data_IF_598363778355
#
_entry.id   IF_598363778355
#
_cell.length_a   1.000
_cell.length_b   1.000
_cell.length_c   1.000
_cell.angle_alpha   90.00
_cell.angle_beta   90.00
_cell.angle_gamma   90.00
#
_symmetry.space_group_name_H-M   'P 1'
#
loop_
_entity.id
_entity.type
_entity.pdbx_description
1 polymer ?
#
# COMPACT_ATOMS: atom_id res chain seq x y z
N UNK A 1 5.07 5.33 -2.08
CA UNK A 1 4.11 4.51 -2.95
C UNK A 1 4.23 4.75 -4.48
N UNK A 2 4.10 6.18 -5.35
CA UNK A 2 3.97 5.94 -6.42
C UNK A 2 5.41 5.57 -7.38
N UNK A 3 6.32 5.74 -6.66
CA UNK A 3 7.75 4.70 -6.93
C UNK A 3 7.81 3.40 -7.00
N UNK A 4 6.72 3.00 -6.11
CA UNK A 4 6.61 1.28 -6.20
C UNK A 4 6.16 0.50 -6.90
N UNK A 5 4.66 1.65 -7.53
CA UNK A 5 3.63 1.77 -8.62
C UNK A 5 4.43 1.27 -10.04
N UNK A 6 5.51 2.56 -9.79
CA UNK A 6 6.02 2.96 -11.50
C UNK A 6 7.31 1.47 -11.52
N UNK A 7 7.84 1.31 -10.57
CA UNK A 7 9.22 0.06 -10.95
C UNK A 7 8.32 -1.30 -11.11
N UNK A 8 6.76 -1.79 -10.40
CA UNK A 8 5.93 -2.75 -10.73
C UNK A 8 5.42 -2.79 -12.11
N UNK A 9 4.95 -1.90 -12.60
CA UNK A 9 4.68 -1.40 -13.87
C UNK A 9 5.36 -1.70 -14.97
N UNK A 10 7.16 -1.35 -15.21
CA UNK A 10 8.19 -1.53 -15.63
C UNK A 10 8.27 -2.89 -15.79
N UNK A 11 8.55 -3.35 -14.47
CA UNK A 11 9.02 -4.96 -13.83
C UNK A 11 7.61 -5.76 -14.76
N UNK A 12 6.77 -5.46 -14.97
CA UNK A 12 5.67 -6.59 -15.26
C UNK A 12 5.47 -6.10 -17.11
N UNK A 13 6.89 -5.76 -17.73
CA UNK A 13 6.75 -5.52 -18.99
C UNK A 13 6.09 -3.96 -19.62
N UNK A 14 5.41 -2.86 -18.75
CA UNK A 14 5.09 -2.01 -19.67
C UNK A 14 6.08 -1.00 -19.92
N UNK A 15 5.95 -0.71 -21.28
CA UNK A 15 7.03 0.33 -21.70
C UNK A 15 7.19 1.44 -21.16
N UNK A 16 8.59 2.51 -21.05
CA UNK A 16 8.43 3.48 -20.69
C UNK A 16 8.00 4.72 -21.38
N UNK A 17 7.69 4.45 -22.81
CA UNK A 17 7.26 5.43 -23.77
C UNK A 17 5.68 5.27 -23.38
N UNK A 18 5.18 4.61 -22.55
CA UNK A 18 3.17 4.29 -22.31
C UNK A 18 3.36 5.08 -21.05
N UNK A 19 4.69 5.41 -20.35
CA UNK A 19 4.17 6.20 -19.02
C UNK A 19 5.11 7.48 -19.03
N UNK A 20 3.75 8.39 -18.07
CA UNK A 20 4.30 9.83 -18.16
C UNK A 20 4.20 10.04 -16.74
N UNK A 21 4.90 11.03 -16.17
CA UNK A 21 4.91 11.28 -14.25
C UNK A 21 4.88 12.81 -14.08
N UNK A 22 4.21 12.82 -13.27
CA UNK A 22 4.58 13.83 -12.63
C UNK A 22 5.22 14.07 -11.33
N UNK A 23 5.94 15.11 -10.87
CA UNK A 23 6.14 14.89 -9.67
C UNK A 23 6.70 16.68 -8.88
N UNK A 24 6.33 16.52 -7.66
CA UNK A 24 6.72 18.13 -7.15
C UNK A 24 8.17 19.05 -8.06
N UNK A 25 9.08 18.20 -7.43
CA UNK A 25 10.14 19.05 -7.75
C UNK A 25 11.34 18.68 -8.92
N UNK A 26 11.97 19.22 -9.00
CA UNK A 26 12.58 19.21 -10.76
C UNK A 26 14.08 17.59 -10.71
N UNK A 27 14.14 18.09 -9.60
CA UNK A 27 15.22 17.01 -9.17
C UNK A 27 14.97 15.43 -8.67
N UNK A 28 13.57 15.49 -8.72
CA UNK A 28 12.54 14.18 -8.66
C UNK A 28 12.51 13.52 -10.29
N UNK A 29 11.99 14.70 -11.00
CA UNK A 29 11.65 14.00 -12.10
C UNK A 29 12.72 13.97 -13.27
N UNK A 30 13.74 14.40 -13.07
CA UNK A 30 15.09 14.22 -13.50
C UNK A 30 15.75 12.89 -13.04
N UNK A 31 15.63 12.73 -11.73
CA UNK A 31 15.82 11.12 -10.72
C UNK A 31 15.13 9.93 -11.85
N UNK A 32 13.90 10.21 -12.01
CA UNK A 32 13.23 8.81 -12.39
C UNK A 32 12.81 8.95 -14.19
N UNK A 33 13.21 10.24 -14.68
CA UNK A 33 13.69 9.87 -16.16
C UNK A 33 15.48 9.68 -16.11
N UNK A 34 15.78 9.65 -15.69
CA UNK A 34 17.65 9.26 -15.40
C UNK A 34 17.64 7.49 -15.53
N UNK A 35 16.79 7.29 -14.25
CA UNK A 35 16.90 5.94 -13.95
C UNK A 35 15.94 4.74 -14.99
N UNK A 36 15.42 5.47 -15.68
CA UNK A 36 13.61 4.66 -16.07
C UNK A 36 13.57 4.89 -17.55
N UNK A 37 14.16 6.04 -17.74
CA UNK A 37 14.01 6.67 -19.93
C UNK A 37 12.46 6.79 -20.05
N UNK A 38 11.70 8.05 -18.57
CA UNK A 38 10.39 7.78 -18.40
C UNK A 38 10.38 9.49 -18.79
N UNK A 39 9.36 9.91 -19.36
CA UNK A 39 9.26 11.36 -19.60
C UNK A 39 8.39 11.75 -18.29
N UNK A 40 8.94 12.35 -17.14
CA UNK A 40 9.01 13.27 -16.49
C UNK A 40 8.68 14.80 -16.44
N UNK A 41 7.60 15.01 -15.53
CA UNK A 41 7.56 16.79 -15.74
C UNK A 41 7.79 17.09 -14.26
N UNK A 42 8.03 18.26 -13.79
CA UNK A 42 7.84 19.16 -12.12
C UNK A 42 6.97 20.15 -12.78
N UNK A 43 6.18 20.14 -11.14
CA UNK A 43 5.28 21.25 -11.00
C UNK A 43 6.10 22.42 -10.48
N UNK A 44 7.49 22.74 -10.23
CA UNK A 44 8.28 23.77 -9.89
C UNK A 44 8.79 24.13 -10.90
N UNK A 45 8.55 23.50 -11.79
CA UNK A 45 9.08 24.32 -13.10
C UNK A 45 7.75 24.34 -14.42
N UNK A 46 6.79 23.65 -14.02
CA UNK A 46 5.61 24.07 -15.16
C UNK A 46 4.43 23.51 -14.20
N UNK A 47 3.74 25.03 -13.78
CA UNK A 47 2.71 24.82 -12.80
C UNK A 47 1.31 23.93 -13.65
N UNK A 48 1.57 23.37 -14.75
CA UNK A 48 0.55 22.83 -15.40
C UNK A 48 0.58 21.33 -16.22
N UNK A 49 2.08 20.83 -15.67
CA UNK A 49 2.34 19.78 -15.43
C UNK A 49 1.94 18.39 -15.41
N UNK A 50 0.64 18.53 -14.20
CA UNK A 50 -0.46 17.70 -14.16
C UNK A 50 -1.31 17.30 -15.25
N UNK A 51 -1.85 18.67 -15.33
CA UNK A 51 -3.28 18.60 -16.28
C UNK A 51 -2.40 18.29 -18.31
N UNK A 52 -1.08 18.53 -18.41
CA UNK A 52 -0.19 18.09 -19.77
C UNK A 52 -0.06 16.73 -19.63
N UNK A 53 0.67 16.10 -18.09
CA UNK A 53 0.66 14.67 -18.43
C UNK A 53 -0.52 13.83 -18.80
N UNK A 54 -1.86 14.62 -17.41
CA UNK A 54 -2.71 13.21 -17.49
C UNK A 54 -3.55 13.68 -19.19
N UNK A 55 -3.71 14.50 -19.95
CA UNK A 55 -4.05 14.59 -21.20
C UNK A 55 -3.54 13.72 -21.96
N UNK A 56 -5.23 13.25 -22.64
CA UNK A 56 -4.99 11.90 -23.57
C UNK A 56 -4.44 10.69 -22.71
N UNK A 57 -4.39 10.48 -21.66
CA UNK A 57 -4.34 9.57 -20.58
C UNK A 57 -5.50 8.30 -20.47
N UNK A 58 -5.39 6.72 -20.84
CA UNK A 58 -5.97 6.14 -20.45
C UNK A 58 -6.31 6.33 -19.14
N UNK A 59 -5.38 5.87 -18.21
CA UNK A 59 -5.50 5.44 -17.03
C UNK A 59 -4.33 7.03 -16.05
N UNK A 60 -4.74 7.23 -15.03
CA UNK A 60 -4.31 8.14 -14.06
C UNK A 60 -4.13 7.59 -12.91
N UNK A 61 -2.71 7.44 -12.30
CA UNK A 61 -2.72 7.31 -10.84
C UNK A 61 -2.52 8.37 -10.14
N UNK A 62 -3.22 8.56 -8.79
CA UNK A 62 -3.00 9.83 -8.37
C UNK A 62 -2.43 9.44 -6.80
N UNK A 63 -1.03 9.46 -6.85
CA UNK A 63 -0.13 9.13 -5.37
C UNK A 63 0.57 10.77 -4.75
N UNK A 64 -0.42 11.40 -4.84
CA UNK A 64 -0.34 12.70 -4.03
C UNK A 64 -0.28 12.85 -2.44
N UNK A 65 -0.48 13.32 -1.75
CA UNK A 65 -0.71 12.83 -0.43
C UNK A 65 -2.21 13.08 -0.27
N UNK A 66 -3.46 12.92 0.53
CA UNK A 66 -4.61 12.91 1.24
C UNK A 66 -5.24 13.86 0.65
N UNK A 67 -4.88 15.10 0.96
CA UNK A 67 -4.80 16.46 1.33
C UNK A 67 -5.09 17.30 -0.44
N UNK A 68 -4.24 16.51 -1.07
CA UNK A 68 -4.12 17.16 -2.29
C UNK A 68 -4.48 16.19 -2.94
N UNK A 69 -5.37 15.37 -3.21
CA UNK A 69 -6.39 14.55 -4.16
C UNK A 69 -7.24 15.67 -4.70
N UNK A 70 -8.04 15.78 -4.00
CA UNK A 70 -9.23 16.89 -4.53
C UNK A 70 -9.08 17.93 -5.73
N UNK A 71 -8.16 18.36 -4.69
CA UNK A 71 -7.75 20.10 -5.86
C UNK A 71 -6.68 19.17 -6.78
N UNK A 72 -6.17 18.35 -7.06
CA UNK A 72 -5.34 17.39 -8.32
C UNK A 72 -6.43 16.98 -9.21
N UNK A 73 -7.61 16.19 -8.65
CA UNK A 73 -8.39 15.97 -9.42
C UNK A 73 -9.26 17.04 -10.21
N UNK A 74 -9.75 17.75 -9.27
CA UNK A 74 -9.86 19.53 -10.11
C UNK A 74 -9.62 19.88 -11.02
N UNK A 75 -7.97 20.07 -11.14
CA UNK A 75 -7.15 21.02 -12.36
C UNK A 75 -6.80 19.80 -13.39
N UNK A 76 -7.10 18.08 -13.21
CA UNK A 76 -6.66 17.12 -14.31
C UNK A 76 -8.24 17.03 -15.09
N UNK A 77 -9.29 17.17 -14.51
CA UNK A 77 -10.64 16.79 -14.53
C UNK A 77 -10.85 17.57 -16.01
N UNK A 78 -10.84 18.25 -16.63
CA UNK A 78 -10.81 19.56 -17.87
C UNK A 78 -10.17 18.57 -19.12
N UNK A 79 -9.31 18.04 -18.84
CA UNK A 79 -8.45 17.39 -19.92
C UNK A 79 -8.31 15.98 -19.75
N UNK A 80 -8.77 15.38 -19.15
CA UNK A 80 -9.34 13.47 -19.09
C UNK A 80 -9.90 12.76 -20.04
N UNK A 81 -9.46 11.98 -20.76
CA UNK A 81 -10.57 11.30 -21.62
C UNK A 81 -11.87 10.76 -21.34
N UNK A 82 -12.56 10.97 -22.49
CA UNK A 82 -14.11 10.19 -21.74
C UNK A 82 -13.35 8.50 -21.25
N UNK A 83 -14.17 7.95 -20.28
CA UNK A 83 -14.17 6.81 -20.02
C UNK A 83 -12.12 6.94 -19.30
N UNK A 84 -12.06 7.98 -19.13
CA UNK A 84 -10.23 7.58 -18.15
C UNK A 84 -10.60 7.03 -17.09
N UNK A 85 -9.78 5.94 -16.93
CA UNK A 85 -9.61 5.18 -14.97
C UNK A 85 -9.17 6.55 -14.41
N UNK A 86 -9.50 6.84 -13.28
CA UNK A 86 -8.35 7.49 -12.51
C UNK A 86 -8.14 6.44 -11.05
N UNK A 87 -7.14 6.17 -10.86
CA UNK A 87 -6.99 5.42 -9.48
C UNK A 87 -6.38 6.42 -8.61
N UNK A 88 -6.87 6.40 -7.35
CA UNK A 88 -5.97 7.30 -6.15
C UNK A 88 -5.68 6.01 -4.92
N UNK A 89 -4.66 6.54 -4.67
CA UNK A 89 -3.72 5.14 -3.57
C UNK A 89 -3.49 6.18 -1.94
N UNK A 90 -4.72 7.12 -1.74
CA UNK A 90 -4.49 8.04 -0.98
C UNK A 90 -5.22 7.32 -0.23
N UNK A 91 -4.87 7.58 1.88
CA UNK A 91 -5.75 7.11 2.30
C UNK A 91 -7.12 8.51 2.75
N UNK A 92 -8.57 7.66 3.22
CA UNK A 92 -9.13 8.68 4.02
C UNK A 92 -10.15 9.36 2.70
N UNK A 93 -9.92 8.89 0.94
CA UNK A 93 -10.96 10.01 0.72
C UNK A 93 -11.58 8.81 -0.28
N UNK A 94 -13.28 9.30 -0.61
CA UNK A 94 -13.86 8.28 -0.74
C UNK A 94 -14.24 8.43 -2.13
N UNK A 95 -14.66 7.38 -3.21
CA UNK A 95 -14.74 7.18 -4.53
C UNK A 95 -16.07 8.55 -4.83
N UNK A 96 -16.91 8.86 -3.99
CA UNK A 96 -17.65 9.41 -4.34
C UNK A 96 -16.94 11.02 -3.78
N UNK A 97 -16.39 11.83 -3.12
CA UNK A 97 -15.87 12.67 -3.08
C UNK A 97 -14.85 12.85 -4.16
N UNK A 98 -13.93 11.72 -5.19
CA UNK A 98 -13.67 11.86 -6.26
C UNK A 98 -14.41 12.37 -7.76
N UNK A 99 -15.28 11.27 -7.44
CA UNK A 99 -16.37 11.55 -8.99
C UNK A 99 -16.88 12.96 -8.54
N UNK A 100 -17.24 13.66 -7.82
CA UNK A 100 -17.44 14.99 -7.30
C UNK A 100 -16.65 16.29 -8.35
N UNK A 101 -15.17 15.86 -8.00
CA UNK A 101 -14.45 16.65 -8.74
C UNK A 101 -14.08 16.56 -9.89
N UNK A 102 -14.79 15.08 -11.05
CA UNK A 102 -14.77 14.71 -12.41
C UNK A 102 -16.00 15.62 -13.07
N UNK A 103 -15.57 15.97 -14.18
CA UNK A 103 -16.44 16.09 -14.86
C UNK A 103 -16.59 15.02 -15.90
N UNK A 104 -17.32 15.13 -16.78
CA UNK A 104 -17.80 13.61 -18.03
C UNK A 104 -17.68 12.27 -17.23
N UNK A 105 -17.22 11.35 -17.77
CA UNK A 105 -17.63 10.28 -17.02
C UNK A 105 -16.59 9.32 -17.09
N UNK A 106 -15.50 10.12 -16.53
CA UNK A 106 -14.12 9.05 -15.78
C UNK A 106 -14.15 8.81 -14.58
N UNK A 107 -13.71 6.97 -14.50
CA UNK A 107 -14.21 6.27 -13.72
C UNK A 107 -12.84 6.18 -12.67
N UNK A 108 -13.61 5.82 -11.38
CA UNK A 108 -12.68 6.45 -9.94
C UNK A 108 -12.15 4.70 -9.44
N UNK A 109 -11.36 4.64 -9.32
CA UNK A 109 -10.81 3.40 -8.11
C UNK A 109 -10.09 3.86 -6.74
N UNK A 110 -10.88 3.59 -5.76
CA UNK A 110 -10.08 3.47 -4.71
C UNK A 110 -9.05 2.54 -4.29
N UNK A 111 -7.81 2.87 -4.19
CA UNK A 111 -7.05 1.54 -3.66
C UNK A 111 -5.66 2.09 -2.52
N UNK A 112 -5.53 0.78 -2.08
CA UNK A 112 -5.28 1.20 -0.38
C UNK A 112 -4.03 0.03 -0.65
N UNK A 113 -3.07 0.25 -1.68
CA UNK A 113 -1.76 -0.44 -1.15
C UNK A 113 -0.82 -0.29 0.32
N UNK A 114 0.06 -1.18 0.28
CA UNK A 114 1.24 -0.82 1.68
C UNK A 114 2.63 -1.34 1.02
N UNK A 115 3.51 -0.55 2.04
CA UNK A 115 4.93 -1.17 1.46
C UNK A 115 5.60 -1.56 1.17
N UNK A 116 5.24 -3.08 1.45
CA UNK A 116 5.82 -3.90 1.03
C UNK A 116 5.45 -4.06 -0.87
N UNK A 117 4.65 -3.40 -1.16
CA UNK A 117 5.00 -2.93 -2.64
C UNK A 117 6.77 -2.37 -3.12
N UNK A 118 7.15 -2.11 -2.82
CA UNK A 118 8.74 -1.81 -2.94
C UNK A 118 9.11 -3.11 -3.55
N UNK A 119 8.82 -4.57 -2.71
CA UNK A 119 9.44 -5.48 -3.24
C UNK A 119 8.60 -6.62 -3.79
N UNK A 120 7.58 -5.69 -4.43
CA UNK A 120 6.47 -7.32 -5.37
C UNK A 120 5.80 -7.96 -4.58
N UNK A 121 5.38 -7.64 -3.04
CA UNK A 121 5.30 -8.06 -2.06
C UNK A 121 3.62 -7.63 -0.85
N UNK A 122 3.70 -6.77 -2.30
CA UNK A 122 2.28 -6.00 -1.41
C UNK A 122 1.01 -6.41 -1.41
N UNK A 123 -0.21 -5.85 -0.32
CA UNK A 123 -1.15 -5.94 -0.41
C UNK A 123 -2.19 -4.69 -0.44
N UNK A 124 -2.69 -4.58 -1.76
CA UNK A 124 -3.39 -3.87 -2.06
C UNK A 124 -5.34 -4.31 -2.17
N UNK A 125 -6.06 -3.13 -1.11
CA UNK A 125 -7.65 -3.22 -1.49
C UNK A 125 -7.79 -2.17 -2.30
N UNK A 126 -9.04 -2.92 -3.04
CA UNK A 126 -9.71 -2.30 -4.49
C UNK A 126 -11.23 -1.91 -4.34
N UNK A 127 -11.77 -0.62 -3.53
CA UNK A 127 -13.10 -0.53 -4.86
C UNK A 127 -13.17 0.76 -5.68
N UNK A 128 -14.18 -0.06 -5.93
CA UNK A 128 -14.96 0.70 -7.40
C UNK A 128 -15.73 1.45 -7.17
N UNK A 129 -16.03 2.75 -7.90
CA UNK A 129 -16.93 4.05 -7.33
C UNK A 129 -18.16 3.58 -8.92
N UNK A 130 -18.72 4.33 -8.57
CA UNK A 130 -20.22 4.08 -9.28
C UNK A 130 -20.32 3.99 -10.90
N UNK A 131 -19.15 4.34 -11.69
CA UNK A 131 -18.67 4.56 -12.66
C UNK A 131 -17.93 3.59 -13.83
N UNK A 132 -17.32 2.33 -12.97
CA UNK A 132 -16.26 1.72 -13.22
C UNK A 132 -16.88 0.75 -13.85
N UNK A 133 -16.80 -0.13 -14.69
CA UNK A 133 -16.91 -0.92 -15.67
C UNK A 133 -15.83 -2.26 -14.88
N UNK A 134 -16.54 -3.43 -15.80
CA UNK A 134 -15.38 -4.58 -14.87
C UNK A 134 -13.98 -4.66 -15.87
N UNK A 135 -13.96 -4.08 -16.93
CA UNK A 135 -12.84 -3.96 -17.66
C UNK A 135 -11.82 -3.27 -17.27
N UNK A 136 -12.70 -2.10 -16.97
CA UNK A 136 -11.42 -1.11 -15.84
C UNK A 136 -11.23 -1.52 -14.38
N UNK A 137 -12.24 -2.43 -13.55
CA UNK A 137 -11.55 -3.00 -12.60
C UNK A 137 -10.81 -3.77 -12.50
N UNK A 138 -10.79 -5.01 -13.83
CA UNK A 138 -10.07 -5.72 -14.03
C UNK A 138 -8.52 -5.14 -14.43
N UNK A 139 -8.24 -3.77 -14.98
CA UNK A 139 -7.13 -3.02 -15.79
C UNK A 139 -6.66 -2.77 -14.29
N UNK A 140 -7.42 -2.55 -13.20
CA UNK A 140 -7.01 -1.65 -11.81
C UNK A 140 -6.15 -3.01 -11.17
N UNK A 141 -7.13 -3.99 -10.84
CA UNK A 141 -6.23 -5.15 -10.68
C UNK A 141 -5.31 -5.79 -11.05
N UNK A 142 -5.05 -5.71 -12.06
CA UNK A 142 -3.83 -6.10 -13.00
C UNK A 142 -2.77 -5.27 -12.87
N UNK A 143 -2.84 -4.02 -12.92
CA UNK A 143 -2.09 -2.90 -12.19
C UNK A 143 -1.69 -3.12 -10.96
N UNK A 144 -1.99 -3.54 -9.82
CA UNK A 144 -1.36 -3.40 -8.75
C UNK A 144 -1.24 -4.94 -8.18
N UNK A 145 -1.23 -6.07 -8.90
CA UNK A 145 -0.79 -7.66 -9.35
C UNK A 145 0.35 -7.22 -9.71
N UNK A 146 1.05 -6.50 -10.34
CA UNK A 146 2.40 -5.92 -10.87
C UNK A 146 3.39 -5.75 -9.68
N UNK A 147 2.77 -5.56 -7.99
CA UNK A 147 3.37 -5.24 -7.09
C UNK A 147 2.62 -5.78 -5.65
N UNK A 148 2.19 -6.86 -6.08
CA UNK A 148 1.36 -8.25 -5.17
C UNK A 148 0.31 -8.50 -5.08
N UNK A 149 -0.13 -9.21 -4.39
CA UNK A 149 -1.62 -9.40 -3.96
C UNK A 149 -2.71 -8.13 -4.02
N UNK A 150 -3.79 -8.67 -4.74
CA UNK A 150 -5.07 -7.58 -4.80
C UNK A 150 -6.58 -8.43 -3.78
N UNK A 151 -6.93 -7.42 -3.10
CA UNK A 151 -8.25 -7.61 -2.73
C UNK A 151 -9.55 -6.16 -3.00
N UNK A 152 -10.49 -7.16 -4.13
CA UNK A 152 -11.55 -6.55 -4.50
C UNK A 152 -12.63 -6.33 -2.91
N UNK A 153 -13.04 -5.39 -2.40
CA UNK A 153 -13.61 -5.40 -1.50
C UNK A 153 -14.55 -3.92 -1.51
N UNK A 154 -15.71 -3.77 -0.79
CA UNK A 154 -17.00 -2.83 -1.13
C UNK A 154 -15.73 -1.38 -0.20
N UNK A 155 -15.99 -0.40 -0.66
CA UNK A 155 -15.71 0.60 0.22
C UNK A 155 -15.93 0.71 1.33
N UNK A 156 -16.73 0.62 2.05
CA UNK A 156 -17.18 0.35 3.62
C UNK A 156 -15.70 -0.39 4.06
N UNK A 157 -15.00 -1.50 3.68
CA UNK A 157 -14.63 -2.27 4.29
C UNK A 157 -12.95 -1.60 4.13
N UNK A 158 -12.31 -0.43 3.14
CA UNK A 158 -11.35 -0.12 2.68
C UNK A 158 -10.76 0.33 4.14
N UNK A 159 -11.42 1.22 4.97
CA UNK A 159 -10.09 1.71 6.23
C UNK A 159 -10.25 0.79 6.78
N UNK A 160 -11.20 -0.87 7.34
CA UNK A 160 -10.72 -1.37 7.98
C UNK A 160 -9.57 -2.49 7.33
N UNK A 161 -9.54 -2.94 6.17
CA UNK A 161 -8.37 -3.80 5.03
C UNK A 161 -7.39 -2.75 5.94
N UNK A 162 -6.91 -1.36 5.69
CA UNK A 162 -5.96 -0.46 6.24
C UNK A 162 -5.17 -0.50 7.54
N UNK A 163 -5.93 -1.06 8.24
CA UNK A 163 -5.45 -1.49 9.74
C UNK A 163 -5.00 -2.22 9.68
N UNK A 164 -4.74 -3.39 8.70
CA UNK A 164 -4.56 -4.86 9.03
C UNK A 164 -3.59 -4.72 7.92
N UNK A 165 -3.68 -4.41 6.65
CA UNK A 165 -2.80 -4.51 6.07
C UNK A 165 -1.91 -3.38 5.37
N UNK A 166 -2.56 -2.61 5.22
CA UNK A 166 -2.08 -1.12 5.18
C UNK A 166 -0.63 -0.45 6.40
N UNK A 167 -1.47 -0.57 7.84
CA UNK A 167 -0.52 -0.36 8.93
C UNK A 167 -0.08 -1.92 9.19
N UNK A 168 -0.24 -2.98 9.06
CA UNK A 168 0.64 -4.18 9.43
C UNK A 168 2.09 -4.41 8.99
N UNK A 169 2.87 -3.77 7.89
CA UNK A 169 3.69 -3.73 8.21
C UNK A 169 4.76 -3.46 9.32
N UNK A 170 4.18 -1.95 9.59
CA UNK A 170 4.35 -1.54 11.04
C UNK A 170 4.40 -1.99 12.54
N UNK A 171 3.07 -2.94 12.47
CA UNK A 171 3.49 -3.85 13.23
C UNK A 171 4.75 -4.97 12.88
N UNK A 172 5.04 -5.59 12.29
CA UNK A 172 6.02 -6.57 12.13
C UNK A 172 7.49 -5.87 12.22
N UNK A 173 7.30 -4.68 12.14
CA UNK A 173 8.58 -3.69 12.26
C UNK A 173 8.96 -3.56 13.52
N UNK A 174 7.99 -3.43 14.75
CA UNK A 174 7.60 -3.14 15.82
C UNK A 174 8.03 -4.27 16.30
N UNK A 175 7.59 -5.57 16.35
CA UNK A 175 7.90 -6.94 16.95
C UNK A 175 9.04 -7.27 16.55
N UNK A 176 9.51 -6.73 15.52
CA UNK A 176 11.41 -7.22 15.02
C UNK A 176 11.95 -6.50 16.04
N UNK A 177 11.71 -5.30 16.28
CA UNK A 177 12.52 -4.19 17.11
C UNK A 177 12.53 -4.53 18.68
N UNK A 178 11.02 -5.50 18.91
CA UNK A 178 11.32 -5.37 20.43
C UNK A 178 11.77 -6.94 20.68
N UNK A 179 11.82 -8.10 19.62
CA UNK A 179 12.91 -9.42 19.40
C UNK A 179 14.19 -9.02 19.85
N UNK A 180 14.59 -8.17 18.85
CA UNK A 180 15.86 -7.87 18.58
C UNK A 180 16.60 -6.97 20.33
N UNK A 181 15.75 -6.27 20.87
CA UNK A 181 15.79 -5.93 22.06
C UNK A 181 15.67 -6.89 23.44
N UNK A 182 15.05 -7.89 23.01
CA UNK A 182 15.26 -9.21 23.63
C UNK A 182 16.42 -9.88 23.95
N UNK A 183 16.54 -10.13 22.56
CA UNK A 183 18.27 -10.39 21.76
C UNK A 183 19.18 -10.19 22.59
N UNK A 184 19.23 -8.58 22.34
CA UNK A 184 20.85 -7.84 22.92
C UNK A 184 20.16 -8.36 24.87
N UNK A 185 19.46 -8.42 25.49
CA UNK A 185 19.48 -8.34 26.93
C UNK A 185 19.89 -10.25 27.04
N UNK A 186 19.56 -11.37 26.36
CA UNK A 186 20.38 -12.35 26.62
C UNK A 186 21.81 -12.30 25.84
N UNK A 187 22.71 -11.39 25.97
CA UNK A 187 23.97 -10.60 25.83
C UNK A 187 24.23 -10.95 23.98
N UNK A 188 23.32 -10.81 22.80
CA UNK A 188 23.59 -11.41 22.07
C UNK A 188 24.72 -9.93 21.48
N UNK A 189 25.33 -9.31 20.52
CA UNK A 189 25.49 -8.19 19.96
C UNK A 189 24.62 -7.52 19.00
N UNK A 190 24.45 -6.28 18.63
CA UNK A 190 23.31 -5.73 17.42
C UNK A 190 23.13 -6.15 16.32
N UNK A 191 24.79 -6.81 16.00
CA UNK A 191 24.75 -7.40 14.17
C UNK A 191 24.03 -8.83 14.94
N UNK A 192 24.47 -9.64 15.52
CA UNK A 192 23.82 -10.76 15.88
C UNK A 192 22.55 -10.52 16.44
N UNK A 193 22.14 -9.79 17.32
CA UNK A 193 20.42 -9.77 17.00
C UNK A 193 19.77 -9.45 15.85
N UNK A 194 20.33 -7.95 15.08
CA UNK A 194 19.53 -7.99 14.29
C UNK A 194 19.83 -9.29 12.85
N UNK A 195 20.83 -9.98 12.65
CA UNK A 195 21.07 -11.50 12.00
C UNK A 195 19.58 -12.00 11.85
N UNK A 196 19.85 -12.42 13.12
CA UNK A 196 18.89 -13.59 13.72
C UNK A 196 17.37 -13.09 13.67
N UNK A 197 16.69 -11.88 13.78
CA UNK A 197 15.54 -11.28 13.85
C UNK A 197 15.00 -11.45 12.86
N UNK A 198 16.28 -10.32 11.37
CA UNK A 198 15.84 -10.19 10.00
C UNK A 198 15.42 -11.93 9.46
N UNK A 199 16.31 -12.76 9.77
CA UNK A 199 16.34 -14.20 8.91
C UNK A 199 15.27 -15.02 9.21
N UNK A 200 15.06 -14.50 10.83
CA UNK A 200 13.79 -15.53 11.09
C UNK A 200 12.35 -14.93 10.62
N UNK A 201 12.15 -13.71 11.03
CA UNK A 201 10.87 -12.95 10.48
C UNK A 201 11.02 -13.47 8.39
N UNK A 202 12.02 -13.56 8.08
CA UNK A 202 11.92 -13.64 6.58
C UNK A 202 11.28 -15.13 6.12
N UNK A 203 12.52 -16.23 7.15
CA UNK A 203 11.82 -17.78 6.64
C UNK A 203 10.29 -18.21 7.52
N UNK A 204 10.11 -17.59 8.34
CA UNK A 204 9.03 -17.60 8.97
C UNK A 204 7.68 -17.26 8.19
N UNK A 205 7.79 -15.98 7.39
CA UNK A 205 6.78 -15.54 6.43
C UNK A 205 6.61 -16.44 5.38
N UNK A 206 8.08 -16.53 4.60
CA UNK A 206 8.04 -17.40 3.86
C UNK A 206 7.41 -18.86 3.99
N UNK A 207 7.87 -19.44 5.01
CA UNK A 207 7.06 -20.79 5.19
C UNK A 207 5.64 -20.56 5.58
N UNK A 208 5.17 -19.49 6.13
CA UNK A 208 4.00 -19.38 6.21
C UNK A 208 3.15 -18.78 4.99
N UNK A 209 3.71 -18.48 3.71
CA UNK A 209 3.28 -17.87 2.74
C UNK A 209 2.93 -19.33 1.64
N UNK A 210 4.11 -20.14 1.61
CA UNK A 210 4.32 -21.42 1.36
C UNK A 210 3.67 -22.87 1.32
N UNK A 211 3.42 -22.77 2.42
CA UNK A 211 3.10 -24.00 3.72
C UNK A 211 1.08 -23.60 3.34
N UNK A 212 0.48 -25.05 3.15
CA UNK A 212 -0.80 -25.39 3.69
C UNK A 212 -1.53 -25.42 4.49
N UNK A 213 -0.76 -25.17 5.93
CA UNK A 213 -1.11 -25.58 7.17
C UNK A 213 -1.42 -24.25 7.86
N UNK A 214 -2.38 -23.86 8.71
CA UNK A 214 -2.45 -22.86 9.54
C UNK A 214 -1.69 -22.35 9.87
N UNK A 215 -1.38 -21.23 10.72
CA UNK A 215 -0.72 -20.31 11.31
C UNK A 215 -0.76 -21.30 12.85
N UNK A 216 -1.83 -21.39 13.15
CA UNK A 216 -1.84 -22.47 14.31
C UNK A 216 -1.04 -23.31 14.78
N UNK A 217 -1.02 -24.48 13.48
CA UNK A 217 -0.67 -25.40 13.21
C UNK A 217 1.07 -25.27 12.97
N UNK A 218 1.46 -24.40 12.50
CA UNK A 218 2.94 -24.33 11.92
C UNK A 218 3.23 -23.60 13.64
N UNK A 219 2.52 -22.49 14.35
CA UNK A 219 3.08 -22.47 15.75
C UNK A 219 3.58 -24.25 16.65
N UNK A 220 2.28 -25.06 16.68
CA UNK A 220 2.28 -26.27 16.86
C UNK A 220 3.64 -27.30 16.49
N UNK A 221 3.98 -26.62 15.72
CA UNK A 221 5.13 -28.02 15.12
C UNK A 221 6.34 -27.35 15.48
N UNK A 222 6.46 -26.08 16.15
CA UNK A 222 7.56 -25.30 16.55
C UNK A 222 7.86 -25.64 17.90
N UNK A 223 6.80 -25.82 18.61
CA UNK A 223 6.20 -26.16 20.34
C UNK A 223 6.34 -27.33 20.53
N UNK A 224 7.30 -27.78 21.34
CA UNK A 224 7.09 -29.15 22.02
C UNK A 224 6.71 -29.06 23.17
N UNK A 225 6.04 -30.07 23.76
CA UNK A 225 5.22 -30.28 24.50
C UNK A 225 6.58 -30.20 25.94
N UNK A 226 6.33 -29.39 26.73
CA UNK A 226 7.07 -28.54 27.99
C UNK A 226 8.47 -28.07 27.65
N UNK A 227 8.43 -27.50 26.29
CA UNK A 227 9.81 -26.68 25.28
C UNK A 227 9.82 -25.41 26.13
N UNK A 228 11.25 -24.82 25.34
CA UNK A 228 10.99 -23.31 25.51
C UNK A 228 9.96 -22.54 25.14
N UNK A 229 9.69 -23.03 23.72
CA UNK A 229 8.66 -21.98 22.50
C UNK A 229 7.55 -22.10 23.46
N UNK A 230 6.89 -23.12 24.16
CA UNK A 230 5.49 -23.26 24.95
C UNK A 230 5.82 -21.86 26.28
N UNK A 231 7.06 -22.14 27.10
CA UNK A 231 7.46 -21.44 27.61
C UNK A 231 6.56 -20.00 26.98
N UNK A 232 7.44 -19.05 26.28
CA UNK A 232 7.41 -17.83 25.59
C UNK A 232 6.01 -17.56 25.01
N UNK A 233 5.87 -18.55 24.22
CA UNK A 233 3.85 -18.01 23.78
C UNK A 233 2.90 -17.89 24.90
N UNK A 234 3.08 -19.18 26.36
CA UNK A 234 2.44 -18.40 27.58
C UNK A 234 2.56 -17.84 28.27
N UNK A 235 3.58 -16.66 27.94
CA UNK A 235 3.48 -15.50 28.23
C UNK A 235 2.73 -14.28 27.61
N UNK A 236 2.91 -15.03 26.24
CA UNK A 236 1.84 -13.93 24.89
C UNK A 236 0.34 -14.54 25.44
N UNK A 237 0.12 -14.87 25.45
CA UNK A 237 -1.35 -16.15 25.97
C UNK A 237 -1.83 -15.35 27.54
N UNK A 238 -0.68 -15.28 28.40
CA UNK A 238 -1.10 -14.20 29.66
C UNK A 238 -1.83 -12.78 29.44
N UNK A 239 -0.65 -12.59 28.83
CA UNK A 239 -0.84 -11.25 28.29
C UNK A 239 -2.05 -10.73 27.67
N UNK A 240 -2.50 -11.69 26.80
CA UNK A 240 -4.25 -11.10 26.29
C UNK A 240 -3.48 -10.43 25.21
N UNK A 241 -2.72 -11.58 24.30
CA UNK A 241 -2.23 -10.38 22.67
C UNK A 241 -3.07 -10.72 21.95
N UNK A 242 -4.10 -10.81 22.00
CA UNK A 242 -5.28 -11.43 20.95
C UNK A 242 -6.08 -10.34 21.14
N UNK A 243 -6.67 -9.68 22.36
CA UNK A 243 -7.16 -8.64 22.83
C UNK A 243 -6.75 -7.32 22.39
N UNK A 244 -5.12 -7.58 23.10
CA UNK A 244 -4.59 -6.00 22.35
C UNK A 244 -4.34 -5.72 20.92
N UNK A 245 -4.05 -6.82 19.84
CA UNK A 245 -4.51 -6.61 18.12
C UNK A 245 -5.92 -6.32 18.07
N UNK A 246 -6.89 -6.81 18.83
CA UNK A 246 -8.19 -6.14 18.68
C UNK A 246 -8.27 -4.66 19.11
N UNK A 247 -8.14 -4.28 20.14
CA UNK A 247 -8.17 -2.80 20.31
C UNK A 247 -7.39 -1.61 19.88
N UNK A 248 -5.91 -2.81 19.35
CA UNK A 248 -4.85 -1.25 18.64
C UNK A 248 -5.43 -1.62 17.26
N UNK A 249 -6.28 -2.77 16.63
CA UNK A 249 -6.49 -2.32 15.15
C UNK A 249 -7.95 -1.52 14.99
N UNK A 250 -8.57 -1.55 16.22
CA UNK A 250 -10.14 -0.60 16.27
C UNK A 250 -9.57 0.72 16.69
N UNK A 251 -8.15 1.51 17.42
CA UNK A 251 -7.96 2.57 17.70
C UNK A 251 -7.96 3.17 16.22
N UNK A 252 -6.92 2.14 15.52
CA UNK A 252 -6.65 2.28 14.34
C UNK A 252 -7.73 2.98 13.11
N UNK A 253 -9.23 1.84 13.15
CA UNK A 253 -10.11 2.34 12.27
C UNK A 253 -10.60 3.42 12.73
N UNK A 254 -10.70 3.77 14.18
CA UNK A 254 -11.05 4.82 14.69
C UNK A 254 -10.80 6.23 14.00
N UNK A 255 -9.39 5.96 13.99
CA UNK A 255 -8.68 7.06 13.56
C UNK A 255 -8.25 7.16 11.64
N UNK A 256 -8.64 5.77 11.09
CA UNK A 256 -8.78 6.29 9.74
C UNK A 256 -9.84 6.74 9.16
N UNK A 257 -11.09 6.52 10.04
CA UNK A 257 -12.23 7.31 9.94
C UNK A 257 -12.69 8.66 10.08
N UNK A 258 -11.87 9.11 11.40
CA UNK A 258 -11.56 10.38 11.33
C UNK A 258 -10.81 11.26 10.69
N UNK A 259 -9.97 10.44 9.85
CA UNK A 259 -8.98 11.43 9.10
C UNK A 259 -9.68 11.68 7.93
N UNK A 260 -10.46 10.86 7.39
CA UNK A 260 -11.56 10.63 6.08
C UNK A 260 -13.01 11.83 6.32
N UNK A 261 -12.93 12.06 7.40
CA UNK A 261 -13.69 12.61 7.67
C UNK A 261 -13.60 14.92 7.66
N UNK A 262 -12.02 14.41 7.45
CA UNK A 262 -11.58 16.09 7.40
C UNK A 262 -11.97 16.57 6.40
N UNK A 263 -12.45 17.64 6.17
CA UNK A 263 -12.81 18.09 4.63
C UNK A 263 -11.49 18.85 4.55
N UNK A 264 -10.93 18.82 3.27
CA UNK A 264 -9.81 19.84 2.62
C UNK A 264 -10.37 21.29 3.00
#
# INVERSE_FOLDING_TARGET
MGKAILSGLLAAGTSPSNIRVTTKSQASADAITSSHGIQAAALESDSTANSSTAKDAELVILAVKPVMILETLKEVSAVLKPNCLVVSVAAGITTAAMEQQLSGNAAVVRAMPNTPSVVGLGVTGISKGSKVSDEQLDLAVKLFSSVGKVLVVDESKIDALSTISGSGPAYVFYFAEKLMAAAKSLGFSDSEASMMVKDTFLGSATLLATSSSSPEELRQQVSSPNGTTMQATGRFDSADLEKVFIEATEAALARAKELGKVKP
#
